data_IF_330923069676
#
_entry.id   IF_330923069676
#
_cell.length_a   1.000
_cell.length_b   1.000
_cell.length_c   1.000
_cell.angle_alpha   90.00
_cell.angle_beta   90.00
_cell.angle_gamma   90.00
#
_symmetry.space_group_name_H-M   'P 1'
#
loop_
_entity.id
_entity.type
_entity.pdbx_description
1 polymer ?
#
# COMPACT_ATOMS: atom_id res chain seq x y z
N UNK A 1 28.06 11.20 -15.88
CA UNK A 1 27.95 9.85 -15.66
C UNK A 1 28.23 9.11 -14.31
N UNK A 2 29.76 9.82 -14.15
CA UNK A 2 30.54 8.88 -12.66
C UNK A 2 30.17 9.33 -11.77
N UNK A 3 29.23 10.77 -11.23
CA UNK A 3 29.08 11.10 -10.42
C UNK A 3 27.83 10.96 -9.60
N UNK A 4 27.10 10.76 -10.64
CA UNK A 4 25.65 10.38 -10.54
C UNK A 4 25.55 8.92 -9.69
N UNK A 5 26.73 7.80 -10.56
CA UNK A 5 26.47 6.45 -9.76
C UNK A 5 27.05 6.55 -8.52
N UNK A 6 28.13 7.35 -8.22
CA UNK A 6 28.79 7.57 -6.87
C UNK A 6 27.60 8.36 -6.08
N UNK A 7 26.52 9.05 -6.40
CA UNK A 7 25.62 9.80 -5.58
C UNK A 7 24.54 8.80 -5.33
N UNK A 8 24.45 7.80 -6.49
CA UNK A 8 23.40 6.60 -5.97
C UNK A 8 24.04 5.53 -4.83
N UNK A 9 25.55 5.49 -5.42
CA UNK A 9 26.43 4.50 -3.95
C UNK A 9 26.01 5.20 -2.76
N UNK A 10 26.48 6.01 -2.53
CA UNK A 10 26.74 6.85 -1.51
C UNK A 10 25.19 7.12 -0.72
N UNK A 11 24.67 7.41 -1.44
CA UNK A 11 23.04 7.12 -0.98
C UNK A 11 22.42 5.88 -0.48
N UNK A 12 22.64 4.78 -1.32
CA UNK A 12 22.09 3.55 -1.22
C UNK A 12 23.27 2.97 0.39
N UNK A 13 24.23 3.13 0.43
CA UNK A 13 24.75 2.71 1.89
C UNK A 13 24.83 3.47 2.39
N UNK A 14 24.39 4.90 3.03
CA UNK A 14 23.93 5.97 4.11
C UNK A 14 22.64 4.98 4.48
N UNK A 15 22.00 4.60 3.24
CA UNK A 15 20.24 4.46 3.38
C UNK A 15 20.31 2.71 4.72
N UNK A 16 21.38 2.23 3.94
CA UNK A 16 21.26 0.61 4.33
C UNK A 16 21.52 0.50 6.10
N UNK A 17 22.72 1.88 6.58
CA UNK A 17 22.94 2.24 7.67
C UNK A 17 22.00 2.18 8.83
N UNK A 18 20.72 3.01 8.41
CA UNK A 18 19.63 3.05 8.97
C UNK A 18 18.63 2.02 9.26
N UNK A 19 18.84 0.91 10.01
CA UNK A 19 18.80 -0.60 10.02
C UNK A 19 17.13 0.20 10.92
N UNK A 20 17.76 0.88 11.96
CA UNK A 20 16.20 1.12 12.84
C UNK A 20 14.92 1.87 12.08
N UNK A 21 15.23 2.74 10.93
CA UNK A 21 14.40 3.47 10.31
C UNK A 21 13.82 2.47 9.18
N UNK A 22 14.32 1.42 8.50
CA UNK A 22 13.93 0.11 8.20
C UNK A 22 12.87 -0.74 8.88
N UNK A 23 13.31 -0.90 10.42
CA UNK A 23 12.40 -2.14 11.06
C UNK A 23 11.06 -1.16 11.30
N UNK A 24 11.03 0.09 11.57
CA UNK A 24 9.85 1.21 11.47
C UNK A 24 9.19 0.61 10.61
N UNK A 25 9.39 1.21 9.43
CA UNK A 25 9.24 1.38 8.19
C UNK A 25 8.14 -0.65 7.81
N UNK A 26 8.95 -1.14 8.15
CA UNK A 26 8.71 -2.36 7.55
C UNK A 26 7.46 -3.30 8.86
N UNK A 27 7.46 -2.89 9.91
CA UNK A 27 6.78 -2.90 11.07
C UNK A 27 5.31 -2.25 10.97
N UNK A 28 4.84 -1.42 10.76
CA UNK A 28 4.17 -0.26 10.23
C UNK A 28 3.38 -1.12 9.46
N UNK A 29 4.06 -1.53 8.19
CA UNK A 29 3.39 -2.13 6.82
C UNK A 29 2.83 -3.34 7.12
N UNK A 30 3.48 -4.09 8.03
CA UNK A 30 3.32 -5.57 8.49
C UNK A 30 1.73 -5.01 9.60
N UNK A 31 2.15 -4.27 10.05
CA UNK A 31 0.41 -4.18 11.13
C UNK A 31 -0.37 -3.81 10.03
N UNK A 32 -0.26 -2.95 8.91
CA UNK A 32 -1.46 -2.43 7.80
C UNK A 32 -1.72 -4.10 7.61
N UNK A 33 -1.10 -4.45 6.52
CA UNK A 33 -1.29 -6.42 6.48
C UNK A 33 -2.30 -6.61 7.38
N UNK A 34 -1.64 -7.40 8.36
CA UNK A 34 -2.42 -7.89 9.06
C UNK A 34 -3.71 -7.08 9.65
N UNK A 35 -4.02 -5.85 9.77
CA UNK A 35 -5.15 -5.14 9.84
C UNK A 35 -6.28 -5.54 9.28
N UNK A 36 -5.34 -5.28 8.04
CA UNK A 36 -6.49 -5.53 6.48
C UNK A 36 -6.71 -7.05 6.54
N UNK A 37 -5.76 -8.04 6.60
CA UNK A 37 -6.52 -9.34 6.68
C UNK A 37 -7.57 -10.06 7.55
N UNK A 38 -7.70 -9.67 9.03
CA UNK A 38 -9.12 -9.66 9.51
C UNK A 38 -10.13 -9.38 8.76
N UNK A 39 -10.72 -8.63 8.47
CA UNK A 39 -12.12 -8.50 7.58
C UNK A 39 -12.12 -9.22 5.99
N UNK A 40 -10.89 -9.63 5.70
CA UNK A 40 -10.55 -10.39 4.41
C UNK A 40 -10.76 -12.09 4.99
N UNK A 41 -10.79 -12.09 6.43
CA UNK A 41 -10.81 -13.55 6.51
C UNK A 41 -12.11 -14.27 7.22
N UNK A 42 -13.12 -13.25 7.70
CA UNK A 42 -14.25 -13.27 8.39
C UNK A 42 -15.08 -12.93 6.49
N UNK A 43 -15.13 -12.34 6.10
CA UNK A 43 -15.92 -12.61 4.99
C UNK A 43 -15.91 -13.40 4.20
N UNK A 44 -14.45 -14.00 3.96
CA UNK A 44 -14.21 -15.85 3.50
C UNK A 44 -14.93 -16.51 3.82
N UNK A 45 -14.83 -16.88 5.77
CA UNK A 45 -15.13 -17.55 6.42
C UNK A 45 -16.75 -17.42 6.57
N UNK A 46 -17.43 -16.19 6.35
CA UNK A 46 -19.12 -16.24 6.05
C UNK A 46 -19.46 -16.55 4.99
N UNK A 47 -18.51 -16.45 3.92
CA UNK A 47 -18.78 -16.61 2.33
C UNK A 47 -18.40 -18.14 2.13
N UNK A 48 -17.32 -18.99 2.81
CA UNK A 48 -16.95 -20.22 2.32
C UNK A 48 -17.16 -21.34 3.44
N UNK A 49 -17.36 -21.06 4.97
CA UNK A 49 -17.36 -21.69 6.14
C UNK A 49 -18.86 -22.42 5.89
N UNK A 50 -19.21 -22.26 5.16
CA UNK A 50 -20.86 -23.72 5.17
C UNK A 50 -20.43 -23.99 3.86
N UNK A 51 -19.81 -24.01 3.04
CA UNK A 51 -19.51 -25.12 1.53
C UNK A 51 -18.30 -25.71 1.42
N UNK A 52 -18.92 -27.35 2.20
CA UNK A 52 -18.17 -28.07 1.74
C UNK A 52 -17.29 -27.93 -0.21
N UNK A 53 -17.41 -26.98 -1.01
CA UNK A 53 -16.35 -26.73 -1.52
C UNK A 53 -15.08 -26.84 -1.25
N UNK A 54 -14.49 -25.82 0.17
CA UNK A 54 -13.43 -25.32 0.67
C UNK A 54 -12.32 -26.77 0.89
N UNK A 55 -13.21 -27.63 1.65
CA UNK A 55 -12.76 -29.28 2.16
C UNK A 55 -12.67 -30.30 0.88
N UNK A 56 -13.24 -29.80 -0.06
CA UNK A 56 -12.33 -31.10 -1.09
C UNK A 56 -11.73 -30.34 -2.55
N UNK A 57 -11.74 -29.00 -2.93
CA UNK A 57 -10.72 -28.79 -3.63
C UNK A 57 -9.37 -27.40 -3.54
N UNK A 58 -8.88 -27.46 -1.92
CA UNK A 58 -8.25 -26.98 -1.47
C UNK A 58 -6.37 -27.06 -2.76
N UNK A 59 -6.49 -27.86 -3.33
CA UNK A 59 -5.25 -28.22 -4.12
C UNK A 59 -5.55 -27.10 -5.82
N UNK A 60 -6.60 -27.03 -5.96
CA UNK A 60 -6.68 -26.28 -7.97
C UNK A 60 -7.51 -24.65 -7.71
N UNK A 61 -7.02 -23.57 -7.57
CA UNK A 61 -7.80 -22.34 -7.94
C UNK A 61 -8.78 -22.63 -8.83
N UNK A 62 -9.81 -22.05 -8.46
CA UNK A 62 -10.78 -22.50 -9.63
C UNK A 62 -11.85 -21.15 -10.10
N UNK A 63 -11.23 -20.47 -11.10
CA UNK A 63 -11.56 -19.20 -11.87
C UNK A 63 -13.25 -19.13 -12.07
N UNK A 64 -14.36 -20.36 -11.83
CA UNK A 64 -15.63 -20.22 -11.77
C UNK A 64 -16.24 -19.58 -10.39
N UNK A 65 -14.96 -20.21 -9.18
CA UNK A 65 -15.30 -20.03 -7.49
C UNK A 65 -15.60 -18.44 -7.61
N UNK A 66 -14.43 -17.85 -8.19
CA UNK A 66 -14.19 -16.05 -8.04
C UNK A 66 -15.39 -15.86 -8.55
N UNK A 67 -15.67 -16.64 -9.78
CA UNK A 67 -17.02 -15.72 -10.52
C UNK A 67 -18.37 -15.57 -9.75
N UNK A 68 -18.17 -16.96 -9.14
CA UNK A 68 -19.54 -17.43 -8.50
C UNK A 68 -19.99 -16.40 -6.98
N UNK A 69 -18.66 -16.09 -6.60
CA UNK A 69 -18.09 -15.68 -5.34
C UNK A 69 -18.69 -13.88 -5.74
N UNK A 70 -18.59 -13.44 -7.18
CA UNK A 70 -18.55 -12.01 -7.15
C UNK A 70 -20.36 -11.87 -7.59
N UNK A 71 -20.81 -13.01 -7.94
CA UNK A 71 -22.32 -13.19 -8.84
C UNK A 71 -22.95 -13.33 -7.82
N UNK A 72 -22.95 -14.32 -6.52
CA UNK A 72 -23.95 -14.34 -5.55
C UNK A 72 -23.89 -13.28 -4.22
N UNK A 73 -22.16 -12.75 -4.29
CA UNK A 73 -22.12 -12.06 -2.80
C UNK A 73 -22.30 -10.47 -2.84
N UNK A 74 -22.78 -10.03 -4.12
CA UNK A 74 -22.64 -8.88 -4.53
C UNK A 74 -23.11 -7.89 -3.33
N UNK A 75 -23.81 -7.92 -2.81
CA UNK A 75 -24.63 -7.57 -1.30
C UNK A 75 -23.54 -7.59 -0.13
N UNK A 76 -23.15 -8.78 0.42
CA UNK A 76 -21.98 -8.38 0.71
C UNK A 76 -20.65 -7.86 0.30
N UNK A 77 -20.36 -7.76 -0.86
CA UNK A 77 -18.90 -7.09 -1.53
C UNK A 77 -19.24 -5.64 -1.49
N UNK A 78 -20.01 -5.25 -0.87
CA UNK A 78 -20.39 -3.27 -0.75
C UNK A 78 -19.89 -3.42 0.71
N UNK A 79 -19.76 -3.94 1.47
CA UNK A 79 -19.28 -3.56 2.96
C UNK A 79 -18.04 -3.76 3.10
N UNK A 80 -17.25 -4.61 2.22
CA UNK A 80 -15.90 -4.77 1.66
C UNK A 80 -15.27 -3.74 1.35
N UNK A 81 -16.42 -3.20 -0.03
CA UNK A 81 -15.84 -2.13 -0.47
C UNK A 81 -15.80 -0.84 -0.04
N UNK A 82 -16.42 -0.91 1.48
CA UNK A 82 -16.41 0.50 2.18
C UNK A 82 -16.02 0.35 2.99
N UNK A 83 -15.39 -0.87 3.90
CA UNK A 83 -14.44 -0.87 4.76
C UNK A 83 -12.99 -1.01 4.37
N UNK A 84 -12.65 -1.28 2.75
CA UNK A 84 -11.42 -1.00 2.25
C UNK A 84 -10.96 0.39 1.85
N UNK A 85 -12.27 1.17 1.45
CA UNK A 85 -11.77 2.92 1.00
C UNK A 85 -11.56 3.10 2.58
N UNK A 86 -11.92 2.95 3.64
CA UNK A 86 -11.56 3.52 4.85
C UNK A 86 -10.01 2.83 5.21
N UNK A 87 -9.60 1.38 5.14
CA UNK A 87 -8.00 1.24 4.89
C UNK A 87 -7.62 2.20 3.80
N UNK A 88 -7.11 2.67 3.08
CA UNK A 88 -6.78 2.90 1.66
C UNK A 88 -6.69 4.72 2.51
N UNK A 89 -7.88 5.09 3.08
CA UNK A 89 -7.37 6.51 3.26
C UNK A 89 -6.24 6.35 4.30
N UNK A 90 -6.22 5.89 5.43
CA UNK A 90 -5.93 5.70 6.51
C UNK A 90 -4.34 5.20 6.23
N UNK A 91 -4.16 4.15 5.21
CA UNK A 91 -3.04 3.32 4.24
C UNK A 91 -2.23 5.13 3.75
N UNK A 92 -3.18 6.12 3.49
CA UNK A 92 -2.97 6.79 2.86
C UNK A 92 -2.14 7.99 3.75
N UNK A 93 -2.72 8.41 4.66
CA UNK A 93 -2.32 9.27 5.26
C UNK A 93 -0.95 8.62 6.51
N UNK A 94 -0.93 7.54 6.30
CA UNK A 94 0.39 6.79 7.16
C UNK A 94 1.65 6.47 6.03
N UNK A 95 1.16 6.21 5.31
CA UNK A 95 2.52 6.35 3.69
C UNK A 95 3.26 7.53 3.42
N UNK A 96 2.11 8.47 3.70
CA UNK A 96 2.51 10.07 3.48
C UNK A 96 3.17 10.46 4.41
N UNK A 97 2.82 10.14 6.09
CA UNK A 97 3.91 10.49 7.29
C UNK A 97 5.08 9.83 7.10
N UNK A 98 4.79 8.55 6.94
CA UNK A 98 5.99 7.73 6.86
C UNK A 98 7.26 8.59 5.83
N UNK A 99 6.84 8.40 4.93
CA UNK A 99 7.46 9.21 3.79
C UNK A 99 8.45 10.52 3.92
N UNK A 100 7.47 11.22 4.44
CA UNK A 100 7.83 12.95 4.90
C UNK A 100 8.80 12.46 5.91
N UNK A 101 8.69 11.90 6.96
CA UNK A 101 9.74 11.04 8.06
C UNK A 101 10.89 10.73 7.84
N UNK A 102 10.85 9.69 6.64
CA UNK A 102 11.76 8.65 6.38
C UNK A 102 12.62 9.94 5.33
N UNK A 103 12.80 10.76 4.22
CA UNK A 103 13.25 11.44 3.96
C UNK A 103 13.90 13.06 4.49
N UNK A 104 13.15 13.53 5.13
CA UNK A 104 13.61 13.90 6.30
C UNK A 104 14.81 13.64 7.03
N UNK A 105 14.82 12.30 7.75
CA UNK A 105 15.87 11.55 7.76
C UNK A 105 16.68 10.94 7.42
N UNK A 106 17.01 11.16 6.01
CA UNK A 106 18.43 10.82 5.42
C UNK A 106 18.82 12.31 5.05
N UNK A 107 18.22 13.78 5.64
CA UNK A 107 19.44 14.91 5.27
C UNK A 107 20.51 14.54 5.70
N UNK A 108 21.24 15.34 5.02
CA UNK A 108 22.92 15.13 5.20
C UNK A 108 23.19 15.81 6.75
N UNK A 109 22.18 16.56 7.13
CA UNK A 109 22.30 17.68 8.53
C UNK A 109 22.20 16.26 9.70
N UNK A 110 21.56 15.34 9.55
CA UNK A 110 21.19 14.20 10.43
C UNK A 110 21.92 13.05 10.85
N UNK A 111 23.41 13.09 11.28
CA UNK A 111 23.83 12.34 11.60
C UNK A 111 23.60 10.86 12.34
N UNK A 112 22.18 10.74 13.06
CA UNK A 112 21.92 9.99 13.82
C UNK A 112 20.50 10.11 13.89
N UNK A 113 19.73 8.42 13.15
CA UNK A 113 18.27 8.47 13.80
C UNK A 113 17.54 8.68 15.11
N UNK A 114 16.65 9.38 14.99
CA UNK A 114 16.47 9.76 16.18
C UNK A 114 14.58 9.60 15.87
N UNK A 115 13.85 8.77 16.54
CA UNK A 115 12.29 8.75 16.63
C UNK A 115 11.79 9.58 17.17
N UNK A 116 12.34 10.96 18.07
CA UNK A 116 11.46 11.87 18.47
C UNK A 116 11.65 12.92 16.85
N UNK A 117 12.55 12.86 16.29
CA UNK A 117 13.10 13.80 15.12
C UNK A 117 12.29 13.11 13.88
N UNK A 118 12.42 12.00 13.93
CA UNK A 118 11.54 11.43 12.75
C UNK A 118 10.18 11.85 12.83
N UNK A 119 9.17 11.86 13.81
CA UNK A 119 7.86 12.19 13.87
C UNK A 119 7.57 13.67 14.01
N UNK A 120 8.37 14.51 14.14
CA UNK A 120 8.59 15.95 14.24
C UNK A 120 8.97 16.46 12.68
N UNK A 121 9.64 15.71 12.13
CA UNK A 121 9.54 15.95 10.57
C UNK A 121 8.67 15.08 9.71
N UNK A 122 8.14 14.23 9.81
CA UNK A 122 6.68 13.51 9.26
C UNK A 122 6.09 14.17 9.16
N UNK A 123 5.83 15.39 10.99
CA UNK A 123 4.28 16.14 11.24
C UNK A 123 4.73 17.60 9.60
N UNK A 124 6.22 18.11 10.22
CA UNK A 124 6.69 19.07 9.66
C UNK A 124 6.36 19.18 8.25
N UNK A 125 6.57 18.28 7.61
CA UNK A 125 6.60 17.82 5.98
C UNK A 125 5.37 17.09 5.12
N UNK A 126 3.98 17.02 5.84
CA UNK A 126 2.99 16.14 5.94
C UNK A 126 2.71 16.69 4.54
N UNK A 127 1.77 17.66 5.18
CA UNK A 127 1.20 18.66 4.07
C UNK A 127 1.84 18.41 2.30
N UNK A 128 3.15 18.87 2.27
CA UNK A 128 3.70 18.90 1.02
C UNK A 128 3.58 17.49 0.54
N UNK A 129 3.99 16.38 1.11
CA UNK A 129 3.93 15.22 0.76
C UNK A 129 2.89 14.43 0.47
N UNK A 130 1.68 15.07 1.10
CA UNK A 130 0.37 14.50 0.61
C UNK A 130 0.21 15.85 -0.47
N UNK A 131 0.41 16.93 -0.52
CA UNK A 131 -0.07 17.40 -1.92
C UNK A 131 0.56 16.82 -3.24
N UNK A 132 1.79 16.19 -2.97
CA UNK A 132 2.78 15.66 -3.76
C UNK A 132 2.12 14.44 -4.22
N UNK A 133 1.44 12.96 -3.31
CA UNK A 133 1.44 12.07 -2.99
C UNK A 133 -0.33 12.32 -3.54
N UNK A 134 -1.06 12.98 -3.83
CA UNK A 134 -2.52 13.55 -4.35
C UNK A 134 -2.47 13.75 -5.85
N UNK A 135 -1.35 14.68 -6.17
CA UNK A 135 -0.60 15.08 -7.53
C UNK A 135 -0.60 13.62 -8.46
N UNK A 136 0.32 12.63 -8.14
CA UNK A 136 0.48 11.10 -8.51
C UNK A 136 -0.51 10.77 -8.65
N UNK A 137 -1.46 10.30 -7.32
CA UNK A 137 -2.44 9.76 -7.87
C UNK A 137 -3.61 10.27 -8.54
N UNK A 138 -3.69 11.54 -8.80
CA UNK A 138 -4.42 11.73 -9.64
C UNK A 138 -3.50 11.64 -11.32
N UNK A 139 -2.54 11.76 -11.38
CA UNK A 139 -1.79 11.25 -12.87
C UNK A 139 -1.84 10.10 -12.81
N UNK A 140 -1.86 9.06 -12.21
CA UNK A 140 -1.71 7.52 -12.12
C UNK A 140 -3.07 7.48 -12.23
N UNK A 141 -4.28 7.76 -11.77
CA UNK A 141 -5.67 7.48 -12.54
C UNK A 141 -6.12 8.18 -13.89
N UNK A 142 -5.62 9.31 -13.97
CA UNK A 142 -6.01 9.30 -15.39
C UNK A 142 -5.18 9.19 -16.46
N UNK A 143 -3.42 8.03 -16.15
CA UNK A 143 -2.67 7.23 -16.86
C UNK A 143 -3.89 5.74 -16.92
N UNK A 144 -4.09 5.46 -16.08
CA UNK A 144 -4.75 3.99 -16.33
C UNK A 144 -5.92 4.35 -16.89
N UNK A 145 -6.95 5.46 -16.31
CA UNK A 145 -8.05 5.63 -17.33
C UNK A 145 -7.82 5.56 -18.86
N UNK A 146 -6.86 5.91 -19.47
CA UNK A 146 -6.71 6.24 -20.61
C UNK A 146 -6.48 4.97 -21.37
N UNK A 147 -5.04 4.01 -20.38
CA UNK A 147 -5.45 2.70 -20.87
C UNK A 147 -6.42 2.29 -20.87
N UNK A 148 -7.05 2.23 -20.50
CA UNK A 148 -8.82 1.08 -20.29
C UNK A 148 -9.43 1.73 -21.50
N UNK A 149 -9.58 2.62 -21.75
CA UNK A 149 -10.48 3.66 -22.96
C UNK A 149 -9.24 3.02 -24.05
N UNK A 150 -8.06 3.35 -24.50
CA UNK A 150 -7.17 2.68 -25.41
C UNK A 150 -7.74 0.91 -26.09
N UNK A 151 -7.53 0.27 -24.04
CA UNK A 151 -7.76 -1.43 -24.93
C UNK A 151 -9.39 -1.43 -24.84
N UNK A 152 -10.81 -0.48 -24.98
CA UNK A 152 -11.64 -0.88 -24.84
C UNK A 152 -11.48 -0.99 -26.66
N UNK A 153 -11.07 0.57 -27.26
CA UNK A 153 -10.83 0.98 -28.52
C UNK A 153 -10.56 -0.11 -29.32
N UNK A 154 -9.45 -1.35 -28.98
CA UNK A 154 -8.55 -2.30 -29.87
C UNK A 154 -9.21 -3.36 -29.66
N UNK A 155 -10.47 -4.34 -28.33
CA UNK A 155 -10.92 -5.17 -28.08
C UNK A 155 -12.39 -5.18 -28.82
N UNK A 156 -13.26 -3.87 -29.42
CA UNK A 156 -14.29 -4.10 -30.03
C UNK A 156 -14.47 -3.11 -31.24
#
# INVERSE_FOLDING_TARGET
>A
MMKVFEAIKSGAIKVWGFRNLWALLYMVLVAFAFLMTNPLIHILEDSFGSSQLLKGKAGVFDYNLVADFFNHFGENFDTVIYSAWWFILIYLIVSVFLSAGYVASLQPRVEKYSFPNFVKFGGQYFWKFLVVSVILLVIQGLLSGLAILLFQSIAG
#
